data_IF_310949035813
#
_entry.id   IF_310949035813
#
_cell.length_a   1.000
_cell.length_b   1.000
_cell.length_c   1.000
_cell.angle_alpha   90.00
_cell.angle_beta   90.00
_cell.angle_gamma   90.00
#
_symmetry.space_group_name_H-M   'P 1'
#
loop_
_entity.id
_entity.type
_entity.pdbx_description
1 polymer ?
#
# COMPACT_ATOMS: atom_id res chain seq x y z
N UNK A 1 -22.29 68.52 28.70
CA UNK A 1 -22.04 68.98 30.45
C UNK A 1 -21.11 68.01 31.00
N UNK A 2 -19.69 68.37 31.25
CA UNK A 2 -18.59 69.39 30.94
C UNK A 2 -17.60 69.22 31.02
N UNK A 3 -16.69 69.19 30.16
CA UNK A 3 -15.24 69.37 30.02
C UNK A 3 -14.17 70.04 31.74
N UNK A 4 -13.27 69.35 32.07
CA UNK A 4 -12.31 69.84 32.62
C UNK A 4 -10.89 69.86 32.04
N UNK A 5 -10.41 70.41 31.97
CA UNK A 5 -8.86 70.62 31.36
C UNK A 5 -7.79 70.58 32.21
N UNK A 6 -6.57 70.18 32.29
CA UNK A 6 -5.18 70.52 32.25
C UNK A 6 -4.88 71.35 33.68
N UNK A 7 -3.46 71.04 34.13
CA UNK A 7 -2.16 71.81 33.35
C UNK A 7 -0.90 70.63 33.52
N UNK A 8 -0.20 71.36 32.84
CA UNK A 8 1.53 70.97 32.81
C UNK A 8 2.18 71.89 33.24
N UNK A 9 3.21 70.82 33.94
CA UNK A 9 4.79 71.92 33.69
C UNK A 9 5.44 70.91 34.71
N UNK A 10 7.19 70.16 34.41
CA UNK A 10 8.27 70.80 34.47
C UNK A 10 9.01 70.02 34.19
N UNK A 11 10.23 70.71 33.34
CA UNK A 11 10.77 70.49 32.74
C UNK A 11 12.16 70.44 33.56
N UNK A 12 12.85 69.34 33.84
CA UNK A 12 14.17 69.18 33.67
C UNK A 12 15.08 68.24 32.23
N UNK A 13 15.94 69.16 32.86
CA UNK A 13 16.88 68.60 31.49
C UNK A 13 18.64 67.88 32.16
N UNK A 14 18.74 66.92 31.44
CA UNK A 14 20.25 66.08 32.07
C UNK A 14 20.78 65.56 30.69
N UNK A 15 21.60 65.80 30.94
CA UNK A 15 23.02 65.49 29.62
C UNK A 15 23.03 64.01 28.62
N UNK A 16 23.23 64.86 27.29
CA UNK A 16 24.04 63.84 26.56
C UNK A 16 24.89 63.04 27.25
N UNK A 17 24.99 61.68 27.08
CA UNK A 17 26.05 60.77 26.49
C UNK A 17 25.46 60.18 25.18
N UNK A 18 26.65 60.70 24.35
CA UNK A 18 26.62 59.64 22.87
C UNK A 18 27.60 58.47 22.84
N UNK A 19 26.86 56.96 23.49
CA UNK A 19 27.47 55.94 22.95
C UNK A 19 27.57 55.62 21.35
N UNK A 20 28.58 55.84 21.12
CA UNK A 20 28.36 54.83 19.70
C UNK A 20 28.54 53.28 19.28
N UNK A 21 27.42 53.16 19.33
CA UNK A 21 27.35 51.38 18.65
C UNK A 21 27.74 51.55 17.62
N UNK A 22 29.34 50.57 17.32
CA UNK A 22 29.46 50.05 15.84
C UNK A 22 28.57 49.06 15.31
N UNK A 23 27.32 49.47 14.50
CA UNK A 23 27.25 48.51 14.08
C UNK A 23 27.93 47.29 13.37
N UNK A 24 28.05 46.14 13.69
CA UNK A 24 28.94 44.79 13.30
C UNK A 24 27.84 44.27 12.17
N UNK A 25 28.57 44.04 11.05
CA UNK A 25 28.05 43.44 10.46
C UNK A 25 27.05 41.99 10.63
N UNK A 26 25.61 41.74 10.69
CA UNK A 26 25.31 39.99 10.60
C UNK A 26 25.46 39.81 9.00
N UNK A 27 26.21 38.84 9.51
CA UNK A 27 26.51 38.08 8.33
C UNK A 27 25.54 37.01 8.52
N UNK A 28 24.26 36.56 7.62
CA UNK A 28 23.84 35.57 7.64
C UNK A 28 24.09 35.15 7.58
N UNK A 29 24.26 33.76 7.84
CA UNK A 29 24.64 32.31 7.11
C UNK A 29 23.21 31.65 6.93
N UNK A 30 22.83 31.43 6.06
CA UNK A 30 22.47 30.66 4.90
C UNK A 30 22.44 29.24 5.18
N UNK A 31 21.94 28.66 5.64
CA UNK A 31 22.46 27.46 5.56
C UNK A 31 22.22 26.53 4.12
N UNK A 32 23.20 26.82 3.66
CA UNK A 32 23.48 26.01 2.00
C UNK A 32 23.52 24.57 2.48
N UNK A 33 21.96 24.18 2.32
CA UNK A 33 21.58 22.50 1.77
C UNK A 33 22.80 22.20 0.82
N UNK A 34 24.04 21.95 1.18
CA UNK A 34 24.59 20.97 0.09
C UNK A 34 24.04 19.96 -0.37
N UNK A 35 23.63 19.89 -1.76
CA UNK A 35 23.24 18.96 -2.32
C UNK A 35 24.33 17.58 -1.86
N UNK A 36 24.18 16.84 -1.88
CA UNK A 36 24.22 15.58 -1.28
C UNK A 36 24.67 15.09 -2.70
N UNK A 37 25.89 14.76 -3.43
CA UNK A 37 26.00 14.17 -4.26
C UNK A 37 25.96 12.47 -4.42
N UNK A 38 25.20 12.28 -4.02
CA UNK A 38 24.99 10.80 -3.79
C UNK A 38 25.59 10.40 -5.11
N UNK A 39 26.03 8.88 -5.05
CA UNK A 39 26.54 8.14 -5.85
C UNK A 39 25.86 7.89 -6.92
N UNK A 40 26.03 7.76 -8.23
CA UNK A 40 25.17 7.47 -9.18
C UNK A 40 24.60 6.21 -9.01
N UNK A 41 22.96 6.25 -9.16
CA UNK A 41 21.87 4.84 -9.14
C UNK A 41 21.54 5.13 -7.31
N UNK A 42 22.07 6.02 -6.62
CA UNK A 42 21.85 5.82 -4.96
C UNK A 42 20.49 6.92 -4.85
N UNK A 43 19.96 7.31 -5.53
CA UNK A 43 18.97 8.27 -5.17
C UNK A 43 17.51 7.85 -5.20
N UNK A 44 16.69 8.85 -5.10
CA UNK A 44 15.50 8.56 -6.11
C UNK A 44 15.40 9.80 -6.76
N UNK A 45 14.42 9.89 -8.10
CA UNK A 45 13.81 11.14 -8.84
C UNK A 45 12.38 11.33 -9.28
N UNK A 46 12.00 11.90 -9.35
CA UNK A 46 10.57 12.42 -10.30
C UNK A 46 11.35 13.09 -11.27
N UNK A 47 10.55 12.27 -12.19
CA UNK A 47 10.45 13.00 -13.58
C UNK A 47 9.43 12.80 -14.80
N UNK A 48 8.93 14.13 -15.68
CA UNK A 48 8.17 14.11 -16.67
C UNK A 48 8.08 12.57 -17.88
N UNK A 49 7.24 11.73 -18.23
CA UNK A 49 7.28 10.67 -18.98
C UNK A 49 6.10 10.68 -19.97
N UNK A 50 6.65 10.31 -21.22
CA UNK A 50 5.44 9.83 -22.06
C UNK A 50 5.06 8.09 -21.35
N UNK A 51 3.92 8.02 -20.93
CA UNK A 51 3.52 6.48 -20.43
C UNK A 51 2.08 5.71 -21.20
N UNK A 52 2.41 5.07 -21.95
CA UNK A 52 0.97 4.60 -22.94
C UNK A 52 0.03 5.99 -23.93
N UNK A 53 0.77 6.94 -24.14
CA UNK A 53 0.37 7.91 -24.64
C UNK A 53 -0.45 8.68 -23.79
N UNK A 54 -0.44 8.64 -22.32
CA UNK A 54 -0.33 9.99 -21.66
C UNK A 54 1.03 10.70 -21.50
N UNK A 55 0.70 12.08 -21.06
CA UNK A 55 1.82 12.88 -19.71
C UNK A 55 1.64 12.39 -18.66
N UNK A 56 2.29 11.91 -18.37
CA UNK A 56 3.18 11.15 -16.63
C UNK A 56 4.19 11.60 -16.03
N UNK A 57 3.93 11.48 -14.92
CA UNK A 57 5.15 11.42 -13.68
C UNK A 57 5.48 10.31 -13.33
N UNK A 58 6.74 9.90 -13.23
CA UNK A 58 7.40 8.53 -12.84
C UNK A 58 8.01 8.95 -11.63
N UNK A 59 7.98 8.48 -10.56
CA UNK A 59 8.90 8.54 -9.46
C UNK A 59 9.77 7.04 -9.46
N UNK A 60 10.90 7.32 -9.11
CA UNK A 60 11.78 6.24 -9.44
C UNK A 60 13.11 6.29 -8.26
N UNK A 61 13.51 5.04 -7.92
CA UNK A 61 14.34 4.74 -7.53
C UNK A 61 15.43 2.84 -8.07
N UNK A 62 16.27 2.36 -7.21
CA UNK A 62 16.57 1.80 -8.22
C UNK A 62 16.06 0.22 -8.14
N UNK A 63 14.82 0.40 -7.38
CA UNK A 63 13.77 -0.97 -7.19
C UNK A 63 12.60 -0.71 -7.68
N UNK A 64 12.02 0.61 -7.85
CA UNK A 64 10.64 0.61 -8.28
C UNK A 64 10.78 2.08 -9.13
N UNK A 65 9.72 1.55 -10.30
CA UNK A 65 9.13 2.78 -10.98
C UNK A 65 7.67 2.86 -10.81
N UNK A 66 7.24 4.17 -10.44
CA UNK A 66 5.87 4.38 -9.90
C UNK A 66 5.21 5.64 -11.11
N UNK A 67 4.72 5.28 -11.65
CA UNK A 67 3.77 6.34 -13.16
C UNK A 67 2.54 6.58 -11.95
N UNK A 68 2.42 7.82 -12.50
CA UNK A 68 1.79 8.95 -12.01
C UNK A 68 0.93 9.62 -13.13
N UNK A 69 -0.48 9.13 -13.23
CA UNK A 69 -1.02 10.15 -14.67
C UNK A 69 -1.84 11.48 -13.86
N UNK A 70 -1.42 12.36 -13.57
CA UNK A 70 -2.31 13.55 -13.07
C UNK A 70 -4.18 13.74 -13.81
N UNK A 71 -3.97 13.81 -14.71
CA UNK A 71 -4.98 14.21 -15.61
C UNK A 71 -5.96 13.15 -15.47
N UNK A 72 -6.10 11.92 -15.41
CA UNK A 72 -6.97 10.75 -14.98
C UNK A 72 -7.13 10.46 -13.76
N UNK A 73 -7.62 11.21 -13.02
CA UNK A 73 -7.92 11.30 -11.32
C UNK A 73 -6.85 11.27 -10.49
N UNK A 74 -5.69 11.90 -10.80
CA UNK A 74 -4.55 11.59 -10.51
C UNK A 74 -4.12 10.22 -9.77
N UNK A 75 -4.32 9.04 -10.88
CA UNK A 75 -4.26 7.81 -11.03
C UNK A 75 -2.74 7.36 -10.57
N UNK A 76 -2.25 6.33 -10.03
CA UNK A 76 -1.08 6.02 -9.67
C UNK A 76 -1.29 4.66 -10.98
N UNK A 77 -0.79 4.78 -11.86
CA UNK A 77 -1.04 4.36 -13.18
C UNK A 77 -0.33 2.66 -13.20
N UNK A 78 0.82 2.80 -12.75
CA UNK A 78 1.93 1.28 -12.84
C UNK A 78 2.55 1.49 -12.00
N UNK A 79 3.09 0.51 -11.39
CA UNK A 79 4.15 0.17 -10.24
C UNK A 79 4.81 -1.16 -10.99
N UNK A 80 6.17 -0.80 -11.64
CA UNK A 80 7.18 -1.87 -11.50
C UNK A 80 8.15 -1.91 -10.61
N UNK A 81 8.69 -3.43 -10.30
CA UNK A 81 9.44 -3.43 -9.28
C UNK A 81 10.20 -4.95 -10.09
N UNK A 82 11.52 -4.86 -9.98
CA UNK A 82 12.50 -6.11 -10.57
C UNK A 82 11.89 -6.14 -12.12
N UNK A 83 11.27 -5.16 -12.97
CA UNK A 83 10.67 -5.26 -14.32
C UNK A 83 9.41 -6.15 -14.30
N UNK A 84 8.97 -6.32 -13.42
CA UNK A 84 7.51 -6.95 -13.23
C UNK A 84 6.40 -5.68 -12.82
N UNK A 85 5.47 -5.67 -14.08
CA UNK A 85 4.60 -4.51 -13.43
C UNK A 85 3.24 -5.04 -12.91
N UNK A 86 2.72 -4.41 -12.07
CA UNK A 86 1.72 -4.77 -10.68
C UNK A 86 0.18 -4.70 -11.12
N UNK A 87 -0.04 -3.08 -11.93
CA UNK A 87 -1.77 -2.73 -12.25
C UNK A 87 -1.78 -3.14 -13.33
N UNK A 88 -3.06 -3.38 -13.87
CA UNK A 88 -3.85 -3.65 -14.56
C UNK A 88 -4.02 -1.69 -15.18
N UNK A 89 -3.68 -1.97 -16.76
CA UNK A 89 -3.88 -0.83 -17.65
C UNK A 89 -4.88 -1.19 -18.77
N UNK A 90 -6.11 -0.18 -18.84
CA UNK A 90 -6.71 -0.92 -19.74
C UNK A 90 -6.45 0.16 -21.24
N UNK A 91 -6.09 -1.05 -22.11
CA UNK A 91 -5.53 -0.78 -23.15
C UNK A 91 -6.56 -0.13 -24.23
N UNK A 92 -7.93 -0.24 -24.01
CA UNK A 92 -9.30 0.57 -24.49
C UNK A 92 -8.92 2.21 -24.73
N UNK A 93 -8.43 2.62 -23.30
CA UNK A 93 -8.29 3.87 -22.90
C UNK A 93 -6.90 4.51 -22.94
N UNK A 94 -6.00 3.23 -23.45
CA UNK A 94 -4.63 4.59 -23.21
C UNK A 94 -4.60 5.63 -23.90
N UNK A 95 -3.40 6.23 -23.20
CA UNK A 95 -3.71 7.69 -23.89
C UNK A 95 -4.70 8.23 -24.14
N UNK A 96 -5.66 8.00 -23.75
CA UNK A 96 -6.73 8.97 -23.90
C UNK A 96 -7.67 9.47 -22.36
N UNK A 97 -7.87 10.88 -22.20
CA UNK A 97 -8.74 11.65 -21.38
C UNK A 97 -10.26 11.98 -21.86
N UNK A 98 -11.19 11.38 -21.19
CA UNK A 98 -12.37 11.61 -21.17
C UNK A 98 -12.80 12.74 -20.00
N UNK A 99 -13.23 14.15 -20.41
CA UNK A 99 -13.74 14.97 -18.73
C UNK A 99 -14.96 14.35 -17.78
N UNK A 100 -15.00 14.17 -16.57
CA UNK A 100 -15.93 14.10 -15.87
C UNK A 100 -16.99 14.43 -16.55
N UNK A 101 -18.16 13.20 -16.56
CA UNK A 101 -20.06 12.87 -17.03
C UNK A 101 -20.48 11.87 -16.09
N UNK A 102 -21.15 12.12 -15.81
CA UNK A 102 -22.40 11.81 -15.01
C UNK A 102 -22.90 10.29 -15.53
N UNK A 103 -22.86 10.16 -17.27
CA UNK A 103 -23.83 9.43 -18.25
C UNK A 103 -22.41 7.84 -18.63
N UNK A 104 -21.19 8.07 -18.10
CA UNK A 104 -20.55 6.93 -18.29
C UNK A 104 -19.21 7.15 -17.74
N UNK A 105 -19.15 5.23 -16.68
CA UNK A 105 -17.36 5.59 -16.52
C UNK A 105 -16.53 4.94 -17.53
N UNK A 106 -15.11 5.08 -16.93
CA UNK A 106 -14.15 5.13 -17.82
C UNK A 106 -13.13 3.97 -16.96
N UNK A 107 -12.62 2.96 -16.81
CA UNK A 107 -11.95 2.42 -16.04
C UNK A 107 -10.50 2.06 -16.89
N UNK A 108 -10.09 3.15 -16.45
CA UNK A 108 -8.75 3.30 -16.89
C UNK A 108 -7.56 2.52 -16.47
N UNK A 109 -8.09 1.31 -15.18
CA UNK A 109 -7.20 0.85 -14.99
C UNK A 109 -6.21 1.67 -13.35
N UNK A 110 -5.27 1.30 -13.08
CA UNK A 110 -4.21 1.85 -12.00
C UNK A 110 -4.73 1.55 -10.76
N UNK A 111 -4.28 2.55 -9.87
CA UNK A 111 -4.50 2.62 -8.31
C UNK A 111 -5.04 3.92 -8.20
N UNK A 112 -6.41 4.21 -7.12
CA UNK A 112 -7.21 5.22 -6.88
C UNK A 112 -7.99 5.64 -5.39
N UNK A 113 -8.24 6.81 -5.56
CA UNK A 113 -8.86 6.92 -3.94
C UNK A 113 -10.50 7.29 -4.74
N UNK A 114 -11.34 6.33 -3.64
CA UNK A 114 -13.07 6.48 -3.87
C UNK A 114 -13.23 6.62 -2.61
N UNK A 115 -14.61 7.82 -2.58
CA UNK A 115 -15.51 7.27 -1.58
C UNK A 115 -16.53 6.55 -0.99
N UNK A 116 -16.89 6.07 0.14
CA UNK A 116 -17.68 5.38 0.70
C UNK A 116 -18.62 5.67 1.70
N UNK A 117 -19.91 5.51 1.51
CA UNK A 117 -20.85 4.14 0.76
C UNK A 117 -20.88 4.42 -0.41
N UNK A 118 -21.21 3.26 -1.11
CA UNK A 118 -21.10 3.63 -2.71
C UNK A 118 -22.59 3.30 -2.69
N UNK A 119 -23.10 4.07 -3.98
CA UNK A 119 -24.68 3.96 -4.01
C UNK A 119 -25.62 4.41 -5.20
N UNK A 120 -26.80 5.33 -4.81
CA UNK A 120 -27.35 6.12 -6.05
C UNK A 120 -26.75 7.55 -6.07
N UNK A 121 -25.43 7.91 -5.77
CA UNK A 121 -25.36 9.12 -5.87
C UNK A 121 -26.31 10.47 -5.04
N UNK A 122 -26.78 9.78 -3.66
CA UNK A 122 -27.96 10.75 -2.75
C UNK A 122 -26.38 11.81 -1.88
N UNK A 123 -27.11 12.13 -0.78
CA UNK A 123 -26.11 12.57 -0.07
C UNK A 123 -25.60 11.54 0.86
N UNK A 124 -25.77 10.66 1.16
CA UNK A 124 -24.79 9.57 2.02
C UNK A 124 -24.18 8.29 0.97
N UNK A 125 -24.65 8.24 0.29
CA UNK A 125 -24.13 7.59 -1.22
C UNK A 125 -23.28 8.10 -2.23
N UNK A 126 -21.56 7.74 -2.68
CA UNK A 126 -21.65 7.93 -3.85
C UNK A 126 -21.89 6.73 -5.00
N UNK A 127 -22.18 7.22 -6.48
CA UNK A 127 -22.09 6.62 -7.51
C UNK A 127 -21.11 5.96 -7.68
N UNK A 128 -19.80 6.10 -7.41
CA UNK A 128 -18.44 5.95 -8.06
C UNK A 128 -17.80 6.15 -9.28
N UNK A 129 -19.05 6.92 -9.71
CA UNK A 129 -18.49 6.76 -11.69
C UNK A 129 -18.46 8.41 -12.41
N UNK A 130 -17.52 8.84 -12.67
CA UNK A 130 -17.75 10.08 -14.03
C UNK A 130 -18.41 11.10 -12.93
N UNK A 131 -17.34 11.40 -11.81
CA UNK A 131 -17.25 12.68 -11.58
C UNK A 131 -15.60 13.06 -11.09
N UNK A 132 -15.39 14.56 -10.13
CA UNK A 132 -14.19 15.06 -10.58
C UNK A 132 -13.27 14.41 -9.76
N UNK A 133 -13.43 13.64 -8.86
CA UNK A 133 -13.04 12.49 -7.95
C UNK A 133 -11.71 11.35 -8.35
N UNK A 134 -12.92 11.01 -9.24
CA UNK A 134 -12.25 9.89 -10.09
C UNK A 134 -11.76 10.19 -11.37
N UNK A 135 -12.40 10.99 -12.15
CA UNK A 135 -11.75 11.02 -13.51
C UNK A 135 -11.37 12.48 -13.83
N UNK A 136 -11.83 13.61 -12.46
CA UNK A 136 -10.97 14.69 -12.87
C UNK A 136 -9.45 14.90 -13.16
N UNK A 137 -8.88 16.07 -13.69
CA UNK A 137 -7.68 16.75 -13.92
C UNK A 137 -7.30 16.49 -12.42
N UNK A 138 -6.47 15.99 -12.07
CA UNK A 138 -5.71 16.63 -10.18
C UNK A 138 -4.51 17.40 -10.95
N UNK A 139 -3.93 18.51 -9.70
CA UNK A 139 -2.73 18.87 -9.45
C UNK A 139 -1.73 18.16 -9.44
N UNK A 140 -0.65 18.79 -9.69
CA UNK A 140 0.66 18.01 -9.29
C UNK A 140 1.66 18.50 -8.80
N UNK A 141 2.07 18.65 -7.60
CA UNK A 141 3.06 19.19 -7.13
C UNK A 141 4.62 17.79 -6.72
N UNK A 142 5.42 18.26 -7.03
CA UNK A 142 6.68 17.63 -6.74
C UNK A 142 7.22 18.24 -5.70
N UNK A 143 7.33 17.60 -4.14
CA UNK A 143 7.75 18.40 -3.10
C UNK A 143 9.10 17.61 -2.63
N UNK A 144 10.11 16.58 -2.85
CA UNK A 144 11.42 16.46 -2.51
C UNK A 144 11.92 15.44 -3.89
N UNK A 145 13.27 15.21 -3.71
CA UNK A 145 14.03 14.27 -4.18
C UNK A 145 15.06 13.87 -3.62
N UNK A 146 16.23 13.13 -4.41
CA UNK A 146 17.21 12.86 -3.62
C UNK A 146 17.08 11.33 -2.75
N UNK A 147 17.31 11.48 -1.37
CA UNK A 147 17.13 10.14 -0.52
C UNK A 147 15.99 10.46 -0.22
N UNK A 148 15.07 10.71 -0.23
CA UNK A 148 13.39 10.90 -0.45
C UNK A 148 12.70 11.43 -1.55
N UNK A 149 12.01 11.32 -2.16
CA UNK A 149 11.14 10.77 -3.31
C UNK A 149 9.74 11.48 -3.22
N UNK A 150 9.01 12.89 -3.16
CA UNK A 150 7.90 13.26 -2.98
C UNK A 150 7.05 13.69 -3.78
N UNK A 151 5.69 13.40 -4.14
CA UNK A 151 4.40 13.97 -5.21
C UNK A 151 3.39 14.41 -4.40
N UNK A 152 2.71 15.25 -4.47
CA UNK A 152 1.54 15.78 -4.26
C UNK A 152 0.44 15.54 -5.22
N UNK A 153 -0.47 15.13 -5.52
CA UNK A 153 -1.95 15.24 -6.29
C UNK A 153 -3.16 15.37 -5.03
N UNK A 154 -3.44 16.38 -6.08
CA UNK A 154 -4.69 17.55 -5.32
C UNK A 154 -5.60 17.27 -6.51
N UNK A 155 -7.30 16.87 -5.79
CA UNK A 155 -8.43 16.73 -7.01
C UNK A 155 -8.93 18.41 -6.63
N UNK A 156 -9.88 18.37 -8.10
CA UNK A 156 -10.98 19.44 -7.83
C UNK A 156 -11.34 19.29 -6.52
N UNK A 157 -12.69 20.03 -6.01
CA UNK A 157 -13.57 20.53 -5.30
C UNK A 157 -14.28 19.53 -5.67
N UNK A 158 -14.87 18.96 -5.28
CA UNK A 158 -16.57 17.73 -5.79
C UNK A 158 -17.70 18.90 -5.45
N UNK A 159 -18.53 19.51 -5.41
CA UNK A 159 -19.56 20.18 -5.56
C UNK A 159 -20.64 19.37 -4.68
N UNK A 160 -21.10 17.97 -5.37
CA UNK A 160 -22.29 17.01 -5.16
C UNK A 160 -21.68 16.21 -3.88
N UNK A 161 -20.38 15.70 -3.21
CA UNK A 161 -20.05 15.01 -2.17
C UNK A 161 -19.30 16.16 -0.78
N UNK A 162 -19.18 17.30 -1.78
CA UNK A 162 -18.64 18.34 -0.71
C UNK A 162 -17.16 17.88 -0.21
N UNK A 163 -16.29 16.91 -0.78
CA UNK A 163 -14.74 16.28 -0.63
C UNK A 163 -14.22 17.12 -1.73
N UNK A 164 -12.71 16.85 -1.22
CA UNK A 164 -11.48 17.39 -1.53
C UNK A 164 -10.42 16.48 -0.96
N UNK A 165 -9.62 15.64 -2.21
CA UNK A 165 -8.75 14.67 -1.87
C UNK A 165 -7.33 15.33 -2.23
N UNK A 166 -6.44 15.06 -0.75
CA UNK A 166 -4.99 14.93 -1.34
C UNK A 166 -4.34 13.87 -1.15
N UNK A 167 -3.56 13.24 -1.98
CA UNK A 167 -2.61 11.82 -2.27
C UNK A 167 -1.13 12.66 -2.22
N UNK A 168 -0.40 12.12 -1.31
CA UNK A 168 1.28 12.21 -1.16
C UNK A 168 1.59 10.42 -1.48
N UNK A 169 2.71 10.99 -2.53
CA UNK A 169 3.50 9.11 -2.85
C UNK A 169 4.71 9.46 -2.34
N UNK A 170 5.02 8.86 -2.10
CA UNK A 170 6.56 8.50 -1.54
C UNK A 170 7.51 7.78 -1.69
N UNK A 171 8.65 7.86 -2.23
CA UNK A 171 9.56 6.41 -2.38
C UNK A 171 11.13 6.86 -1.38
N UNK A 172 11.71 5.93 -0.40
CA UNK A 172 12.83 6.30 -0.03
C UNK A 172 14.05 5.61 -1.13
N UNK A 173 14.89 6.11 -1.10
CA UNK A 173 16.05 5.58 -2.12
C UNK A 173 16.90 4.69 -1.76
N UNK A 174 16.70 4.02 -0.84
CA UNK A 174 17.15 2.71 -0.26
C UNK A 174 16.25 1.21 -0.21
N UNK A 175 14.72 1.51 -0.26
CA UNK A 175 13.84 0.64 0.51
C UNK A 175 12.79 0.58 -0.87
N UNK A 176 12.40 -0.19 -1.45
CA UNK A 176 11.34 -0.42 -2.54
C UNK A 176 9.95 -0.70 -1.77
N UNK A 177 9.88 0.07 -0.76
CA UNK A 177 8.84 0.22 0.42
C UNK A 177 8.26 1.60 -0.42
N UNK A 178 7.00 1.63 -1.22
CA UNK A 178 6.14 3.23 -1.45
C UNK A 178 5.01 3.47 -0.18
N UNK A 179 5.42 4.52 -0.04
CA UNK A 179 4.34 5.07 1.39
C UNK A 179 3.31 6.03 0.48
N UNK A 180 1.85 5.97 1.26
CA UNK A 180 0.96 6.86 0.49
C UNK A 180 0.44 7.57 1.54
N UNK A 181 -0.26 8.68 1.60
CA UNK A 181 -0.80 9.77 2.78
C UNK A 181 -1.89 10.49 1.60
N UNK A 182 -3.14 10.11 2.23
CA UNK A 182 -4.40 10.40 1.62
C UNK A 182 -5.05 11.18 2.49
N UNK A 183 -5.40 12.37 2.20
CA UNK A 183 -6.66 13.09 2.88
C UNK A 183 -7.99 13.66 2.07
N UNK A 184 -8.62 13.11 3.03
CA UNK A 184 -10.22 13.63 2.71
C UNK A 184 -10.84 15.27 3.07
N UNK A 185 -10.78 15.99 2.45
CA UNK A 185 -11.30 17.22 3.42
C UNK A 185 -12.52 17.90 2.99
N UNK A 186 -13.42 18.48 3.98
CA UNK A 186 -14.82 18.92 3.59
C UNK A 186 -14.35 20.13 3.31
N UNK A 187 -14.77 20.35 2.03
CA UNK A 187 -14.79 21.37 1.13
C UNK A 187 -16.16 22.55 1.41
N UNK A 188 -17.29 21.63 1.95
CA UNK A 188 -19.00 21.85 1.71
C UNK A 188 -18.81 22.99 3.29
N UNK A 189 -20.25 23.61 3.10
CA UNK A 189 -20.69 24.30 4.56
C UNK A 189 -21.21 23.69 5.57
N UNK A 190 -21.62 22.23 5.51
CA UNK A 190 -22.27 21.39 6.53
C UNK A 190 -21.50 20.52 6.72
N UNK A 191 -21.94 19.38 8.04
CA UNK A 191 -21.12 18.11 8.17
C UNK A 191 -21.20 17.44 7.35
N UNK A 192 -20.23 16.41 6.63
CA UNK A 192 -20.08 15.00 5.87
C UNK A 192 -19.92 14.20 6.61
N UNK A 193 -20.24 12.87 6.38
CA UNK A 193 -19.85 11.62 6.93
C UNK A 193 -19.70 10.52 5.48
N UNK A 194 -18.28 10.48 5.58
CA UNK A 194 -17.69 9.65 4.50
C UNK A 194 -16.10 8.40 5.20
N UNK A 195 -16.08 7.26 4.25
CA UNK A 195 -15.02 6.92 4.19
C UNK A 195 -14.13 7.36 2.87
N UNK A 196 -12.53 6.93 2.87
CA UNK A 196 -12.08 6.68 2.09
C UNK A 196 -11.34 5.47 1.63
N UNK A 197 -11.74 5.19 0.18
CA UNK A 197 -11.08 3.59 -0.46
C UNK A 197 -10.05 3.81 -0.87
N UNK A 198 -9.20 3.36 -0.72
CA UNK A 198 -7.70 2.73 -1.83
C UNK A 198 -8.26 2.04 -2.56
N UNK A 199 -8.37 1.65 -4.22
CA UNK A 199 -8.43 1.00 -4.85
C UNK A 199 -7.54 0.20 -5.76
N UNK A 200 -6.71 -0.24 -5.63
CA UNK A 200 -5.92 -0.46 -6.55
C UNK A 200 -5.93 -1.90 -7.46
N UNK A 201 -6.46 -1.94 -8.87
CA UNK A 201 -6.36 -2.70 -9.78
C UNK A 201 -5.13 -3.27 -10.31
N UNK A 202 -5.13 -4.98 -9.87
CA UNK A 202 -4.26 -5.67 -9.85
C UNK A 202 -4.38 -6.56 -11.41
N UNK A 203 -3.59 -6.33 -12.74
CA UNK A 203 -3.24 -7.09 -13.75
C UNK A 203 -3.60 -8.45 -13.57
N UNK A 204 -4.44 -9.31 -13.62
CA UNK A 204 -4.68 -10.74 -13.65
C UNK A 204 -4.47 -11.55 -15.13
N UNK A 205 -3.85 -10.39 -16.16
CA UNK A 205 -3.31 -11.33 -17.03
C UNK A 205 -2.32 -11.71 -17.60
N UNK A 206 -2.35 -12.97 -18.43
CA UNK A 206 -1.04 -13.34 -19.12
C UNK A 206 -1.05 -13.08 -20.38
N UNK A 207 0.47 -13.05 -21.30
CA UNK A 207 0.05 -12.77 -22.89
C UNK A 207 -0.34 -14.06 -23.33
N UNK A 208 -0.95 -13.92 -24.22
CA UNK A 208 -1.73 -15.10 -25.08
C UNK A 208 -0.31 -15.54 -25.55
N UNK A 209 -0.21 -16.94 -26.65
CA UNK A 209 0.14 -17.59 -27.59
C UNK A 209 0.83 -16.77 -28.84
N UNK A 210 2.22 -16.47 -28.76
CA UNK A 210 1.92 -15.73 -30.40
C UNK A 210 1.35 -16.48 -31.25
N UNK A 211 0.74 -15.13 -31.94
CA UNK A 211 -0.37 -15.79 -32.90
C UNK A 211 -1.54 -15.71 -32.35
N UNK A 212 -2.03 -15.67 -31.60
CA UNK A 212 -3.46 -16.19 -31.22
C UNK A 212 -4.04 -15.01 -31.48
N UNK A 213 -5.41 -15.00 -31.82
CA UNK A 213 -6.09 -13.79 -31.54
C UNK A 213 -6.58 -12.93 -30.40
N UNK A 214 -6.45 -14.01 -29.23
CA UNK A 214 -6.47 -13.09 -27.80
C UNK A 214 -4.78 -12.62 -28.02
N UNK A 215 -5.20 -11.39 -27.41
CA UNK A 215 -4.05 -10.86 -26.86
C UNK A 215 -3.73 -11.28 -24.82
N UNK A 216 -4.49 -11.69 -24.45
CA UNK A 216 -4.22 -11.96 -22.72
C UNK A 216 -5.10 -12.84 -22.58
N UNK A 217 -4.88 -13.64 -22.13
CA UNK A 217 -5.56 -14.86 -21.16
C UNK A 217 -5.51 -14.43 -19.48
N UNK A 218 -6.74 -15.39 -19.36
CA UNK A 218 -6.73 -15.23 -17.55
C UNK A 218 -5.38 -15.91 -16.75
N UNK A 219 -4.94 -15.50 -15.81
CA UNK A 219 -3.69 -15.91 -15.08
C UNK A 219 -4.66 -16.32 -14.05
N UNK A 220 -4.37 -18.20 -14.24
CA UNK A 220 -5.02 -18.87 -13.24
C UNK A 220 -4.01 -18.88 -11.55
N UNK A 221 -3.08 -18.39 -11.97
CA UNK A 221 -1.85 -18.57 -10.57
C UNK A 221 -1.66 -16.96 -9.90
N UNK A 222 -2.85 -16.68 -10.21
CA UNK A 222 -2.85 -15.15 -9.44
C UNK A 222 -3.72 -15.12 -7.90
N UNK A 223 -3.45 -14.58 -6.86
CA UNK A 223 -3.54 -14.95 -5.47
C UNK A 223 -3.83 -13.99 -4.99
N UNK A 224 -5.04 -14.04 -3.73
CA UNK A 224 -5.10 -12.67 -2.47
C UNK A 224 -5.13 -13.20 -1.35
N UNK A 225 -4.51 -12.31 -0.36
CA UNK A 225 -4.22 -12.96 1.08
C UNK A 225 -4.83 -11.89 1.95
N UNK A 226 -5.58 -12.10 3.27
CA UNK A 226 -5.80 -11.16 4.05
C UNK A 226 -5.92 -12.04 5.81
N UNK A 227 -5.50 -11.98 6.43
CA UNK A 227 -5.90 -12.40 7.87
C UNK A 227 -7.48 -12.41 7.81
N UNK A 228 -8.13 -13.75 7.84
CA UNK A 228 -9.49 -13.66 7.95
C UNK A 228 -9.65 -13.51 9.99
N UNK A 229 -11.02 -12.15 10.31
CA UNK A 229 -11.23 -11.76 11.25
C UNK A 229 -11.90 -13.33 12.59
N UNK A 230 -11.37 -14.06 13.35
CA UNK A 230 -11.79 -15.09 13.66
C UNK A 230 -12.97 -14.60 14.91
N UNK A 231 -13.03 -13.06 15.32
CA UNK A 231 -14.33 -12.60 16.12
C UNK A 231 -15.49 -11.95 14.92
N UNK A 232 -14.97 -12.24 13.09
CA UNK A 232 -15.78 -11.60 12.71
C UNK A 232 -16.92 -11.74 12.55
N UNK A 233 -17.87 -10.13 12.27
CA UNK A 233 -19.65 -10.61 12.41
C UNK A 233 -20.14 -10.98 11.21
N UNK A 234 -19.44 -11.65 10.31
CA UNK A 234 -19.96 -12.25 9.16
C UNK A 234 -20.08 -13.33 9.15
N UNK A 235 -20.75 -14.24 8.52
CA UNK A 235 -21.00 -15.80 8.83
C UNK A 235 -20.19 -16.42 8.79
N UNK A 236 -19.27 -16.43 7.45
CA UNK A 236 -18.16 -16.80 7.01
C UNK A 236 -17.04 -16.54 6.86
N UNK A 237 -16.79 -15.46 8.28
CA UNK A 237 -15.71 -14.53 8.21
C UNK A 237 -15.62 -13.60 6.73
N UNK A 238 -16.11 -13.54 5.79
CA UNK A 238 -16.24 -12.35 4.84
C UNK A 238 -17.62 -12.49 4.73
N UNK A 239 -18.22 -11.44 3.60
CA UNK A 239 -19.33 -11.54 3.17
C UNK A 239 -19.56 -11.05 1.58
N UNK A 240 -20.25 -11.64 0.89
CA UNK A 240 -20.69 -11.59 -0.84
C UNK A 240 -21.26 -11.13 -0.84
N UNK A 241 -21.04 -9.63 -1.27
CA UNK A 241 -21.94 -8.46 -1.67
C UNK A 241 -22.18 -8.33 -3.04
N UNK A 242 -21.44 -9.22 -3.79
CA UNK A 242 -22.31 -9.24 -5.38
C UNK A 242 -21.66 -10.95 -5.87
N UNK A 243 -21.92 -10.86 -6.99
CA UNK A 243 -21.95 -12.62 -7.27
C UNK A 243 -22.42 -13.93 -6.91
N UNK A 244 -21.90 -15.04 -7.17
CA UNK A 244 -22.20 -15.99 -7.04
C UNK A 244 -22.18 -16.64 -5.08
N UNK A 245 -23.25 -16.63 -4.16
CA UNK A 245 -22.74 -17.20 -2.50
C UNK A 245 -22.36 -18.07 -2.67
N UNK A 246 -22.28 -19.13 -3.48
CA UNK A 246 -20.82 -20.37 -3.50
C UNK A 246 -20.04 -19.90 -4.68
N UNK A 247 -18.68 -19.04 -4.52
CA UNK A 247 -17.69 -18.73 -5.21
C UNK A 247 -16.49 -19.55 -5.67
N UNK A 248 -16.42 -20.13 -5.89
CA UNK A 248 -14.86 -21.25 -6.44
C UNK A 248 -13.66 -20.44 -6.06
N UNK A 249 -13.91 -19.52 -6.19
CA UNK A 249 -12.82 -18.79 -5.85
C UNK A 249 -12.49 -18.52 -4.43
N UNK A 250 -12.84 -18.90 -3.52
CA UNK A 250 -13.17 -18.01 -2.48
C UNK A 250 -13.00 -19.27 -1.24
N UNK A 251 -11.78 -18.99 -0.32
CA UNK A 251 -11.81 -19.98 0.96
C UNK A 251 -11.34 -19.33 1.91
N UNK A 252 -11.73 -19.65 3.09
CA UNK A 252 -10.48 -19.47 4.49
C UNK A 252 -10.05 -20.80 4.91
N UNK A 253 -8.24 -20.61 4.84
CA UNK A 253 -7.38 -21.57 5.02
C UNK A 253 -7.76 -21.87 6.40
N UNK A 254 -7.57 -22.95 6.55
CA UNK A 254 -6.80 -23.52 8.31
C UNK A 254 -6.16 -22.90 9.06
N UNK A 255 -4.96 -22.39 8.08
CA UNK A 255 -4.28 -21.16 9.05
C UNK A 255 -4.89 -20.35 9.48
N UNK A 256 -5.82 -19.82 8.54
CA UNK A 256 -6.96 -18.74 9.10
C UNK A 256 -6.47 -17.52 8.17
N UNK A 257 -6.07 -17.52 7.08
CA UNK A 257 -6.44 -16.45 5.81
C UNK A 257 -7.53 -17.07 5.18
N UNK A 258 -7.58 -15.72 4.73
CA UNK A 258 -8.62 -15.71 3.28
C UNK A 258 -8.40 -15.03 2.82
N UNK A 259 -8.37 -16.41 1.41
CA UNK A 259 -7.78 -16.39 0.06
C UNK A 259 -9.24 -16.25 -1.22
N UNK A 260 -8.16 -15.46 -2.37
CA UNK A 260 -9.62 -15.58 -3.46
C UNK A 260 -7.60 -16.28 -4.40
N UNK A 261 -8.09 -17.22 -4.86
CA UNK A 261 -7.64 -17.95 -6.01
C UNK A 261 -8.59 -17.23 -7.78
N UNK A 262 -7.92 -16.56 -8.13
CA UNK A 262 -8.55 -15.49 -9.77
C UNK A 262 -9.28 -16.76 -10.13
N UNK A 263 -10.50 -16.23 -10.97
CA UNK A 263 -10.97 -17.12 -11.85
C UNK A 263 -11.92 -15.82 -12.81
N UNK A 264 -12.49 -15.58 -13.80
CA UNK A 264 -12.28 -14.92 -14.54
C UNK A 264 -13.94 -14.56 -14.21
N UNK A 265 -14.48 -13.93 -13.12
CA UNK A 265 -15.87 -14.03 -12.79
C UNK A 265 -16.17 -12.86 -11.99
N UNK A 266 -17.36 -11.91 -12.13
CA UNK A 266 -17.29 -10.78 -11.34
C UNK A 266 -18.22 -11.35 -9.93
N UNK A 267 -17.31 -10.85 -8.95
CA UNK A 267 -17.66 -10.87 -7.20
C UNK A 267 -17.10 -9.86 -6.50
N UNK A 268 -17.81 -8.99 -5.24
CA UNK A 268 -17.77 -8.34 -4.57
C UNK A 268 -17.17 -9.14 -3.16
N UNK A 269 -16.01 -8.88 -2.50
CA UNK A 269 -15.93 -9.82 -1.27
C UNK A 269 -15.40 -8.81 -0.02
N UNK A 270 -16.42 -8.55 1.00
CA UNK A 270 -16.32 -8.10 1.95
C UNK A 270 -15.82 -8.77 3.42
N UNK A 271 -14.58 -8.07 4.01
CA UNK A 271 -13.69 -8.81 5.15
C UNK A 271 -13.97 -7.53 6.04
N UNK A 272 -14.30 -8.29 7.47
CA UNK A 272 -13.77 -7.62 8.37
C UNK A 272 -12.44 -7.50 9.30
N UNK A 273 -11.29 -7.60 8.36
CA UNK A 273 -9.72 -7.61 8.39
C UNK A 273 -9.35 -6.87 10.15
N UNK A 274 -8.78 -7.20 11.09
CA UNK A 274 -7.78 -6.64 11.68
C UNK A 274 -6.58 -6.49 11.78
N UNK A 275 -5.80 -7.00 10.77
CA UNK A 275 -4.49 -7.37 11.19
C UNK A 275 -3.98 -6.69 10.22
N UNK A 276 -4.03 -5.47 9.65
CA UNK A 276 -3.55 -4.02 9.13
C UNK A 276 -2.95 -4.52 7.76
N UNK A 277 -3.28 -5.50 7.11
CA UNK A 277 -2.56 -5.78 5.64
C UNK A 277 -3.19 -6.84 4.92
N UNK A 278 -3.38 -6.70 3.59
CA UNK A 278 -3.13 -7.57 2.46
C UNK A 278 -2.45 -7.99 1.95
N UNK A 279 -2.37 -8.77 0.56
CA UNK A 279 -1.63 -9.28 -0.07
C UNK A 279 -2.08 -9.85 -1.67
N UNK A 280 -1.13 -9.37 -2.63
CA UNK A 280 -1.59 -10.17 -3.94
C UNK A 280 -0.35 -11.29 -4.45
N UNK A 281 -0.65 -11.72 -4.96
CA UNK A 281 0.62 -13.05 -5.76
C UNK A 281 0.18 -12.95 -7.07
N UNK A 282 1.40 -12.89 -7.61
CA UNK A 282 1.22 -13.17 -9.46
C UNK A 282 2.28 -14.67 -9.06
N UNK A 283 1.45 -15.69 -9.20
CA UNK A 283 2.20 -17.13 -8.30
C UNK A 283 3.10 -17.39 -9.67
N UNK A 284 2.67 -16.83 -11.15
CA UNK A 284 3.08 -17.60 -12.26
C UNK A 284 4.90 -16.57 -12.49
N UNK A 285 5.05 -15.63 -12.13
CA UNK A 285 5.87 -14.72 -11.96
C UNK A 285 6.59 -14.58 -10.45
N UNK A 286 5.84 -15.24 -9.16
CA UNK A 286 6.28 -15.15 -8.12
C UNK A 286 6.60 -13.92 -7.59
N UNK A 287 5.75 -12.75 -8.15
CA UNK A 287 6.09 -11.61 -7.68
C UNK A 287 4.80 -11.07 -6.93
N UNK A 288 4.62 -10.69 -5.40
CA UNK A 288 4.21 -10.29 -4.83
C UNK A 288 4.20 -9.14 -4.15
N UNK A 289 2.90 -7.96 -3.88
CA UNK A 289 2.38 -6.88 -2.96
C UNK A 289 1.98 -7.23 -2.20
N UNK A 290 2.29 -6.24 -0.85
CA UNK A 290 1.95 -6.31 0.20
C UNK A 290 1.56 -5.00 0.64
N UNK A 291 0.05 -4.51 0.92
CA UNK A 291 -0.14 -3.51 0.98
C UNK A 291 -0.65 -3.36 2.74
N UNK A 292 -0.12 -2.60 3.02
CA UNK A 292 -0.63 -2.03 5.00
C UNK A 292 -1.20 -1.44 4.97
N UNK A 293 -1.87 -1.47 6.02
CA UNK A 293 -2.81 0.13 6.45
C UNK A 293 -2.80 -0.44 8.41
N UNK A 294 -3.14 0.97 8.90
CA UNK A 294 -3.53 0.89 10.16
C UNK A 294 -5.05 0.63 10.58
N UNK A 295 -5.84 -0.37 10.62
CA UNK A 295 -6.73 -0.56 11.46
C UNK A 295 -7.68 0.44 12.66
N UNK A 296 -8.45 0.47 12.98
CA UNK A 296 -8.52 1.39 14.33
C UNK A 296 -10.20 0.76 14.73
N UNK A 297 -9.71 0.06 15.58
CA UNK A 297 -10.90 -1.01 16.16
C UNK A 297 -12.36 -0.38 17.20
N UNK A 298 -11.85 1.52 17.24
CA UNK A 298 -12.83 2.11 18.06
C UNK A 298 -13.86 2.92 16.98
N UNK A 299 -13.50 2.65 15.63
CA UNK A 299 -14.51 3.35 14.49
C UNK A 299 -15.25 2.71 13.63
N UNK A 300 -15.97 2.88 13.26
CA UNK A 300 -16.94 1.77 12.44
C UNK A 300 -16.18 2.34 10.86
N UNK A 301 -16.45 0.51 10.20
CA UNK A 301 -16.44 1.03 8.80
C UNK A 301 -17.27 1.20 7.94
N UNK A 302 -17.37 1.14 6.75
CA UNK A 302 -18.65 1.34 6.10
C UNK A 302 -18.56 -0.48 6.11
N UNK A 303 -19.71 -0.01 5.69
CA UNK A 303 -20.89 -2.18 5.58
C UNK A 303 -19.79 -2.77 7.24
N UNK A 304 -19.44 -2.30 7.42
CA UNK A 304 -18.28 -3.35 8.54
C UNK A 304 -16.93 -3.79 7.55
N UNK A 305 -16.69 -3.84 6.65
CA UNK A 305 -15.75 -4.25 5.73
C UNK A 305 -14.33 -3.00 5.83
N UNK A 306 -13.32 -3.13 6.16
CA UNK A 306 -11.45 -2.77 6.17
C UNK A 306 -11.28 -2.63 5.25
N UNK A 307 -11.41 -4.31 4.71
CA UNK A 307 -11.16 -5.08 3.57
C UNK A 307 -11.87 -5.24 2.22
N UNK A 308 -11.81 -5.09 0.95
CA UNK A 308 -12.45 -5.79 -0.26
C UNK A 308 -11.93 -6.37 -1.31
N UNK A 309 -12.31 -7.35 -1.79
CA UNK A 309 -11.76 -7.84 -3.16
C UNK A 309 -12.95 -7.68 -4.19
N UNK A 310 -12.51 -7.41 -5.28
CA UNK A 310 -13.10 -7.21 -6.66
C UNK A 310 -12.58 -8.71 -7.56
N UNK A 311 -13.27 -9.14 -8.02
CA UNK A 311 -12.83 -9.89 -9.06
C UNK A 311 -13.79 -9.44 -10.08
N UNK A 312 -12.79 -9.11 -11.33
CA UNK A 312 -13.53 -8.54 -12.73
C UNK A 312 -13.86 -10.31 -13.46
N UNK A 313 -14.77 -9.57 -14.59
CA UNK A 313 -15.26 -11.03 -15.58
C UNK A 313 -16.62 -11.15 -15.49
N UNK A 314 -17.35 -12.10 -16.19
CA UNK A 314 -18.43 -12.19 -16.52
C UNK A 314 -19.48 -12.45 -15.40
N UNK A 315 -20.70 -11.42 -15.14
CA UNK A 315 -21.52 -11.86 -14.11
C UNK A 315 -22.16 -12.62 -13.81
N UNK A 316 -22.81 -13.78 -12.87
CA UNK A 316 -23.48 -14.62 -12.97
C UNK A 316 -24.89 -14.05 -12.76
N UNK A 317 -26.00 -14.54 -13.57
CA UNK A 317 -27.11 -14.33 -13.26
C UNK A 317 -27.97 -15.57 -13.77
N UNK A 318 -29.46 -15.45 -12.70
CA UNK A 318 -30.32 -16.54 -12.94
C UNK A 318 -30.90 -16.65 -14.44
N UNK A 319 -30.76 -17.87 -15.04
CA UNK A 319 -31.79 -17.53 -16.35
C UNK A 319 -33.27 -17.36 -16.02
N UNK A 320 -34.14 -17.76 -17.10
CA UNK A 320 -35.07 -17.63 -16.77
C UNK A 320 -36.16 -18.99 -15.91
N UNK A 321 -35.25 -20.31 -15.77
CA UNK A 321 -35.20 -21.55 -15.06
C UNK A 321 -34.66 -21.52 -13.39
N UNK A 322 -34.10 -19.85 -13.26
CA UNK A 322 -33.48 -20.16 -11.65
C UNK A 322 -32.49 -20.85 -11.82
N UNK A 323 -31.48 -21.02 -12.82
CA UNK A 323 -29.95 -22.10 -12.83
C UNK A 323 -29.76 -20.42 -12.72
N UNK A 324 -28.45 -20.12 -11.73
CA UNK A 324 -27.04 -19.28 -12.28
C UNK A 324 -26.58 -19.84 -13.62
N UNK A 325 -26.22 -18.98 -14.76
CA UNK A 325 -25.75 -18.78 -15.70
C UNK A 325 -24.27 -17.12 -15.95
N UNK A 326 -23.13 -17.61 -16.29
CA UNK A 326 -22.54 -16.56 -16.81
C UNK A 326 -23.12 -15.60 -17.74
N UNK A 327 -22.81 -14.30 -17.41
CA UNK A 327 -23.60 -13.38 -18.60
C UNK A 327 -22.99 -12.51 -18.76
N UNK A 328 -22.54 -11.81 -20.10
CA UNK A 328 -21.57 -11.22 -20.69
C UNK A 328 -20.87 -11.92 -21.57
N UNK A 329 -19.71 -10.94 -22.54
CA UNK A 329 -18.94 -11.54 -22.95
C UNK A 329 -17.63 -12.02 -22.51
N UNK A 330 -17.06 -13.11 -22.19
CA UNK A 330 -15.63 -13.31 -21.24
C UNK A 330 -14.86 -12.83 -22.33
N UNK A 331 -13.99 -12.52 -23.39
CA UNK A 331 -13.76 -11.71 -24.12
C UNK A 331 -13.88 -10.22 -23.65
N UNK A 332 -15.05 -9.67 -23.56
CA UNK A 332 -15.01 -8.50 -23.51
C UNK A 332 -14.84 -7.70 -22.08
N UNK A 333 -14.57 -8.49 -20.99
CA UNK A 333 -14.16 -7.83 -19.31
C UNK A 333 -12.94 -8.37 -19.30
N UNK A 334 -12.34 -7.15 -19.17
CA UNK A 334 -10.85 -6.92 -19.11
C UNK A 334 -10.55 -8.25 -17.53
N UNK A 335 -9.20 -8.35 -17.97
CA UNK A 335 -8.80 -9.14 -16.51
C UNK A 335 -7.81 -8.52 -15.23
N UNK A 336 -8.47 -8.34 -14.75
CA UNK A 336 -8.09 -7.59 -13.49
C UNK A 336 -8.70 -8.44 -12.00
N UNK A 337 -8.22 -7.82 -11.02
CA UNK A 337 -8.37 -7.68 -9.39
C UNK A 337 -8.51 -6.68 -8.61
N UNK A 338 -9.26 -6.02 -7.52
CA UNK A 338 -9.41 -5.11 -7.21
C UNK A 338 -8.92 -6.00 -5.52
N UNK A 339 -8.03 -5.19 -5.01
CA UNK A 339 -7.54 -4.98 -3.47
C UNK A 339 -7.40 -3.91 -2.81
N UNK A 340 -8.33 -3.77 -1.80
CA UNK A 340 -9.26 -2.36 -1.35
C UNK A 340 -9.03 -2.29 -0.27
N UNK A 341 -8.51 -1.10 0.20
CA UNK A 341 -8.36 -0.92 1.94
C UNK A 341 -9.51 0.47 1.89
N UNK A 342 -10.22 0.16 3.03
CA UNK A 342 -11.18 1.20 3.59
C UNK A 342 -10.75 1.63 5.04
N UNK A 343 -10.86 3.49 5.00
CA UNK A 343 -10.52 4.13 6.23
C UNK A 343 -11.72 3.70 6.89
N UNK A 344 -11.92 4.03 8.26
CA UNK A 344 -12.99 4.22 9.37
C UNK A 344 -14.00 5.10 8.95
N UNK A 345 -15.24 5.31 8.57
CA UNK A 345 -16.18 6.37 8.96
C UNK A 345 -15.84 7.51 9.02
N UNK A 346 -15.48 9.01 8.85
CA UNK A 346 -15.06 10.36 8.97
C UNK A 346 -16.04 11.17 9.13
N UNK A 347 -16.84 11.84 10.35
CA UNK A 347 -17.86 12.73 10.29
C UNK A 347 -16.95 14.36 10.68
N UNK A 348 -16.44 15.02 9.51
CA UNK A 348 -16.36 16.11 9.13
C UNK A 348 -16.95 17.02 9.01
N UNK A 349 -16.67 18.24 10.28
CA UNK A 349 -17.16 19.72 9.85
C UNK A 349 -17.08 20.53 9.05
N UNK A 350 -17.02 21.83 7.89
CA UNK A 350 -16.93 22.73 7.42
C UNK A 350 -15.26 22.86 7.40
N UNK A 351 -14.25 22.47 6.64
CA UNK A 351 -12.94 22.74 6.87
C UNK A 351 -12.24 21.46 7.34
N UNK A 352 -12.69 20.51 8.41
CA UNK A 352 -12.05 19.25 8.41
C UNK A 352 -11.61 18.62 7.61
N UNK A 353 -10.93 17.46 8.01
CA UNK A 353 -10.06 16.48 6.94
C UNK A 353 -9.58 15.00 7.84
N UNK A 354 -9.67 13.86 7.27
CA UNK A 354 -9.34 12.77 8.14
C UNK A 354 -8.62 12.48 6.52
N UNK A 355 -7.56 11.28 7.37
CA UNK A 355 -6.90 10.58 6.78
C UNK A 355 -6.48 9.23 6.77
N UNK A 356 -5.98 7.97 5.50
CA UNK A 356 -5.77 7.09 5.35
C UNK A 356 -4.26 6.84 4.72
N UNK A 357 -3.34 6.38 5.75
CA UNK A 357 -2.01 6.26 5.22
C UNK A 357 -1.95 4.80 5.19
N UNK A 358 -1.52 4.01 3.75
CA UNK A 358 -0.90 2.89 3.23
C UNK A 358 0.25 2.42 2.83
N UNK A 359 0.72 1.56 2.52
CA UNK A 359 1.99 1.13 2.61
C UNK A 359 2.32 -0.06 1.48
N UNK A 360 2.83 0.01 0.23
CA UNK A 360 2.76 -1.08 -0.61
C UNK A 360 4.59 -1.48 -0.31
N UNK A 361 4.82 -2.98 -0.14
CA UNK A 361 5.68 -3.80 -0.14
C UNK A 361 5.74 -4.68 -1.42
N UNK A 362 6.59 -4.19 -2.23
CA UNK A 362 6.42 -5.58 -2.99
C UNK A 362 7.95 -6.49 -2.64
N UNK A 363 7.83 -7.71 -3.19
CA UNK A 363 8.60 -8.71 -2.92
C UNK A 363 8.47 -9.47 -4.06
N UNK A 364 9.88 -10.28 -3.96
CA UNK A 364 9.69 -11.85 -4.67
C UNK A 364 9.67 -12.90 -3.34
N UNK A 365 8.22 -13.64 -3.97
CA UNK A 365 7.50 -14.56 -2.57
C UNK A 365 8.55 -16.34 -3.03
N UNK A 366 8.80 -16.29 -4.11
CA UNK A 366 8.83 -18.15 -4.33
C UNK A 366 7.59 -19.25 -4.56
N UNK A 367 6.27 -18.31 -3.51
CA UNK A 367 5.70 -18.96 -3.56
C UNK A 367 4.20 -18.53 -2.78
N UNK A 368 3.45 -19.40 -1.93
CA UNK A 368 2.46 -18.86 -1.48
C UNK A 368 3.07 -18.71 0.07
N UNK A 369 1.85 -17.17 0.44
CA UNK A 369 2.06 -16.87 2.01
C UNK A 369 1.76 -17.83 2.75
N UNK A 370 2.41 -17.98 4.00
CA UNK A 370 1.94 -18.62 5.47
C UNK A 370 1.46 -17.11 6.46
N UNK A 371 2.43 -16.29 6.48
CA UNK A 371 2.11 -14.91 6.96
C UNK A 371 2.96 -13.85 6.83
N UNK A 372 2.61 -12.46 6.98
CA UNK A 372 3.38 -11.44 6.92
C UNK A 372 4.40 -10.93 8.28
N UNK A 373 5.33 -10.28 8.04
CA UNK A 373 6.30 -9.76 9.00
C UNK A 373 6.50 -8.47 9.18
N UNK A 374 6.60 -7.23 9.42
CA UNK A 374 7.66 -6.23 9.03
C UNK A 374 8.85 -6.39 8.24
N UNK A 375 9.63 -7.41 8.30
CA UNK A 375 10.98 -7.88 7.65
C UNK A 375 10.58 -8.43 6.26
N UNK A 376 9.46 -9.04 5.75
CA UNK A 376 9.39 -10.04 4.94
C UNK A 376 7.88 -11.21 4.79
N UNK A 377 7.61 -11.67 3.79
CA UNK A 377 6.63 -12.87 4.00
C UNK A 377 7.06 -14.24 4.14
N UNK A 378 6.37 -14.71 4.74
CA UNK A 378 6.84 -16.44 5.16
C UNK A 378 5.88 -17.33 4.13
N UNK A 379 6.78 -18.09 3.61
CA UNK A 379 6.45 -18.78 2.39
C UNK A 379 6.49 -20.18 2.90
N UNK A 380 7.63 -20.82 3.29
CA UNK A 380 7.96 -22.06 3.91
C UNK A 380 7.88 -21.43 5.69
N UNK A 381 7.44 -22.38 6.60
CA UNK A 381 8.03 -22.09 8.12
C UNK A 381 9.59 -21.81 8.13
N UNK A 382 9.82 -21.47 8.90
CA UNK A 382 11.56 -22.11 9.83
C UNK A 382 11.40 -22.87 10.41
N UNK A 383 12.18 -24.09 9.99
CA UNK A 383 12.46 -25.23 10.90
C UNK A 383 13.94 -24.97 11.57
N UNK A 384 14.28 -25.13 12.72
CA UNK A 384 16.14 -25.22 13.35
C UNK A 384 15.66 -26.55 14.47
N UNK A 385 16.79 -27.29 14.09
CA UNK A 385 16.49 -28.59 14.74
C UNK A 385 18.04 -28.89 15.07
N UNK A 386 18.38 -28.83 16.18
CA UNK A 386 19.46 -29.21 16.95
C UNK A 386 19.87 -30.59 16.80
N UNK A 387 21.28 -30.44 16.38
CA UNK A 387 22.05 -31.62 15.81
C UNK A 387 23.04 -32.74 16.89
N UNK A 388 23.34 -33.50 17.07
CA UNK A 388 24.02 -34.49 18.12
C UNK A 388 25.42 -33.38 18.03
N UNK A 389 26.36 -32.95 16.64
CA UNK A 389 27.63 -32.56 17.05
C UNK A 389 27.25 -31.03 17.84
N UNK A 390 26.33 -30.39 18.14
CA UNK A 390 25.92 -28.96 18.51
C UNK A 390 25.80 -28.11 17.38
N UNK A 391 25.20 -28.56 16.50
CA UNK A 391 24.89 -27.40 15.61
C UNK A 391 23.72 -27.38 15.48
N UNK A 392 22.87 -26.15 14.56
CA UNK A 392 21.44 -25.96 14.50
C UNK A 392 21.17 -25.95 12.82
N UNK A 393 20.52 -27.16 12.27
CA UNK A 393 20.14 -26.91 11.22
C UNK A 393 18.82 -26.24 10.85
N UNK A 394 19.06 -24.91 9.89
CA UNK A 394 17.78 -23.75 9.62
C UNK A 394 17.51 -24.13 8.29
N UNK A 395 15.67 -24.31 8.27
CA UNK A 395 15.51 -24.02 6.95
C UNK A 395 14.60 -23.48 6.85
N UNK A 396 13.68 -22.79 5.54
CA UNK A 396 12.73 -21.88 5.39
C UNK A 396 12.81 -21.70 4.36
N UNK A 397 11.66 -20.91 4.03
CA UNK A 397 11.61 -20.18 2.75
C UNK A 397 10.59 -18.47 3.17
N UNK A 398 11.34 -17.69 2.43
CA UNK A 398 11.00 -15.84 2.33
C UNK A 398 10.78 -15.10 1.13
N UNK A 399 9.99 -14.36 1.52
CA UNK A 399 10.24 -13.25 0.19
C UNK A 399 10.84 -11.68 1.68
N UNK A 400 11.54 -11.18 1.07
CA UNK A 400 11.92 -10.01 2.26
C UNK A 400 11.79 -8.90 1.50
N UNK A 401 11.55 -7.44 2.55
CA UNK A 401 11.33 -6.08 1.89
C UNK A 401 12.46 -5.36 1.38
N UNK A 402 13.80 -5.82 2.27
CA UNK A 402 14.73 -4.90 2.30
C UNK A 402 16.30 -5.98 2.56
N UNK A 403 17.13 -4.95 1.79
CA UNK A 403 18.52 -5.59 1.40
C UNK A 403 18.50 -5.27 2.37
N UNK A 404 19.80 -6.56 2.68
CA UNK A 404 20.17 -6.85 3.98
C UNK A 404 20.85 -8.20 4.36
N UNK A 405 20.84 -8.44 5.63
CA UNK A 405 21.42 -9.43 6.05
C UNK A 405 20.39 -10.36 7.48
N UNK A 406 20.21 -11.66 6.99
CA UNK A 406 19.20 -12.93 7.80
C UNK A 406 20.06 -13.17 8.75
N UNK A 407 19.65 -12.31 9.80
CA UNK A 407 20.48 -13.00 11.61
C UNK A 407 19.46 -13.95 12.50
N UNK A 408 20.28 -15.18 12.58
CA UNK A 408 19.92 -16.06 13.53
C UNK A 408 20.36 -15.41 14.88
N UNK A 409 19.39 -14.69 15.68
CA UNK A 409 19.67 -14.62 17.43
C UNK A 409 19.14 -15.70 17.78
N UNK A 410 19.57 -16.32 18.81
CA UNK A 410 19.92 -17.14 19.62
C UNK A 410 19.41 -16.89 21.57
N UNK A 411 18.57 -17.47 21.58
CA UNK A 411 17.94 -17.16 23.29
C UNK A 411 18.21 -18.23 24.23
N UNK A 412 18.50 -17.95 25.74
CA UNK A 412 18.33 -18.98 26.29
C UNK A 412 16.58 -19.36 26.72
N UNK A 413 16.54 -19.90 28.25
CA UNK A 413 15.38 -20.79 28.76
C UNK A 413 15.11 -19.79 29.20
N UNK A 414 15.87 -18.40 29.84
CA UNK A 414 15.09 -16.99 30.66
C UNK A 414 14.83 -15.91 29.51
N UNK A 415 15.22 -15.96 28.25
CA UNK A 415 14.94 -15.30 27.17
C UNK A 415 16.35 -14.12 26.86
N UNK A 416 17.23 -14.62 27.44
CA UNK A 416 18.36 -13.68 27.25
C UNK A 416 19.36 -14.16 26.05
N UNK A 417 19.48 -12.85 25.18
CA UNK A 417 20.12 -13.34 23.65
C UNK A 417 21.70 -13.85 24.18
N UNK A 418 22.23 -15.23 23.52
CA UNK A 418 23.49 -15.68 23.79
C UNK A 418 23.97 -16.00 22.32
N UNK A 419 23.48 -15.42 21.33
CA UNK A 419 24.25 -15.52 19.78
C UNK A 419 23.65 -14.36 18.97
N UNK A 420 24.29 -14.34 18.45
CA UNK A 420 23.51 -13.78 16.87
C UNK A 420 24.58 -14.15 16.11
N UNK A 421 24.11 -14.73 14.69
CA UNK A 421 25.00 -15.35 13.74
C UNK A 421 24.36 -14.99 12.29
N UNK A 422 25.16 -14.37 11.33
CA UNK A 422 24.69 -13.70 9.95
C UNK A 422 24.15 -15.38 9.08
N UNK A 423 23.70 -15.89 8.69
CA UNK A 423 22.72 -16.75 8.13
C UNK A 423 22.48 -16.53 6.46
N UNK A 424 22.26 -15.28 6.08
CA UNK A 424 22.36 -15.74 4.39
C UNK A 424 22.12 -13.89 4.18
N UNK A 425 23.15 -13.71 3.18
CA UNK A 425 22.42 -11.93 2.20
C UNK A 425 21.23 -12.43 1.44
N UNK A 426 20.43 -11.13 1.79
CA UNK A 426 19.27 -10.85 1.15
C UNK A 426 18.65 -9.67 0.40
N UNK A 427 18.14 -10.12 -0.90
CA UNK A 427 17.39 -8.39 -1.39
C UNK A 427 15.74 -8.89 -1.76
N UNK A 428 15.22 -8.06 -2.11
CA UNK A 428 14.07 -8.14 -1.78
C UNK A 428 12.97 -8.71 -3.73
N UNK A 429 14.54 -8.76 -4.52
CA UNK A 429 13.58 -9.20 -6.08
C UNK A 429 14.51 -11.00 -5.81
N UNK A 430 14.29 -11.32 -5.27
CA UNK A 430 14.92 -13.03 -5.07
C UNK A 430 14.16 -13.42 -3.76
N UNK A 431 13.52 -14.60 -4.13
CA UNK A 431 12.90 -15.50 -2.98
C UNK A 431 14.24 -16.15 -2.15
N UNK A 432 13.91 -15.82 -1.01
CA UNK A 432 14.94 -16.47 0.01
C UNK A 432 14.93 -18.05 0.20
N UNK A 433 15.73 -19.31 -0.08
CA UNK A 433 15.63 -20.65 0.24
C UNK A 433 16.98 -20.44 1.39
N UNK A 434 16.22 -20.60 2.62
CA UNK A 434 17.52 -21.25 3.53
C UNK A 434 17.50 -22.45 3.73
N UNK A 435 19.20 -22.83 3.70
CA UNK A 435 19.05 -24.27 3.73
C UNK A 435 20.78 -24.14 4.54
N UNK A 436 21.01 -24.12 5.91
CA UNK A 436 22.11 -23.72 6.37
C UNK A 436 22.50 -24.46 8.01
N UNK A 437 23.41 -23.98 8.43
CA UNK A 437 23.79 -24.64 9.44
C UNK A 437 24.97 -23.45 10.16
N UNK A 438 23.89 -23.13 11.65
CA UNK A 438 24.95 -22.48 12.53
C UNK A 438 25.63 -23.34 13.83
N UNK A 439 26.78 -22.29 14.51
CA UNK A 439 26.79 -23.34 15.60
C UNK A 439 26.35 -22.48 16.57
N UNK A 440 26.22 -23.39 18.33
CA UNK A 440 25.38 -22.51 19.05
C UNK A 440 26.62 -22.56 19.93
N UNK A 441 26.84 -21.84 21.01
CA UNK A 441 27.85 -21.69 22.03
C UNK A 441 27.39 -22.36 22.98
N UNK A 442 26.15 -22.18 23.33
CA UNK A 442 25.61 -22.46 24.72
C UNK A 442 24.27 -22.89 24.80
N UNK A 443 23.41 -23.90 25.54
CA UNK A 443 21.96 -24.48 25.26
C UNK A 443 21.57 -23.31 24.91
N UNK A 444 20.67 -23.64 24.01
CA UNK A 444 19.66 -22.24 23.15
C UNK A 444 18.39 -23.17 23.14
N UNK A 445 17.05 -22.37 23.71
CA UNK A 445 15.80 -22.68 23.65
C UNK A 445 14.78 -22.31 22.92
N UNK A 446 15.26 -21.20 22.30
CA UNK A 446 14.31 -20.39 20.95
C UNK A 446 15.32 -19.90 20.17
N UNK A 447 15.25 -19.66 18.71
CA UNK A 447 16.03 -19.08 17.62
C UNK A 447 14.65 -18.47 17.15
N UNK A 448 14.96 -16.64 16.84
CA UNK A 448 14.14 -15.91 16.34
C UNK A 448 15.61 -15.56 14.80
N UNK A 449 14.54 -15.07 13.64
CA UNK A 449 15.78 -14.93 12.25
C UNK A 449 14.69 -13.33 12.00
N UNK A 450 16.08 -12.35 12.54
CA UNK A 450 15.72 -11.19 11.95
C UNK A 450 16.33 -10.63 10.66
N UNK A 451 15.75 -10.09 10.25
CA UNK A 451 16.40 -9.34 8.71
C UNK A 451 16.84 -7.34 9.30
N UNK A 452 18.33 -7.59 8.74
CA UNK A 452 19.18 -6.40 9.19
C UNK A 452 19.65 -5.60 8.14
N UNK A 453 18.65 -4.64 8.01
CA UNK A 453 18.95 -4.05 6.24
C UNK A 453 20.56 -3.00 6.47
N UNK A 454 20.90 -2.96 5.27
CA UNK A 454 22.13 -2.57 4.53
C UNK A 454 22.96 -0.99 5.86
N UNK A 455 21.85 -0.56 6.21
CA UNK A 455 21.76 0.82 7.04
C UNK A 455 22.67 0.08 8.30
N UNK A 456 22.44 -1.16 9.14
CA UNK A 456 22.47 -1.59 9.87
C UNK A 456 20.95 -1.93 10.78
N UNK A 457 19.83 -1.04 10.32
CA UNK A 457 18.95 -0.88 10.91
C UNK A 457 17.75 -2.39 10.92
N UNK A 458 17.17 -3.25 12.31
CA UNK A 458 17.19 -4.12 12.51
C UNK A 458 15.13 -3.90 11.89
N UNK A 459 14.77 -4.16 11.18
CA UNK A 459 13.75 -4.32 10.42
C UNK A 459 12.73 -5.49 11.07
N UNK A 460 13.03 -6.23 12.15
CA UNK A 460 12.06 -7.17 12.86
C UNK A 460 12.85 -8.95 12.32
N UNK A 461 11.97 -9.35 12.95
CA UNK A 461 11.81 -11.16 12.77
C UNK A 461 10.91 -11.48 11.82
N UNK A 462 11.57 -12.31 10.78
CA UNK A 462 10.54 -12.97 9.70
C UNK A 462 10.19 -14.19 10.80
N UNK A 463 10.69 -14.65 11.48
CA UNK A 463 9.88 -15.58 12.12
C UNK A 463 10.74 -15.97 13.21
N UNK A 464 10.35 -16.72 14.58
CA UNK A 464 10.57 -17.09 15.58
C UNK A 464 10.03 -18.62 16.07
N UNK A 465 11.27 -19.34 16.49
CA UNK A 465 10.73 -20.81 16.60
C UNK A 465 11.48 -21.32 18.20
N UNK A 466 11.20 -22.24 18.62
CA UNK A 466 11.43 -23.12 19.42
C UNK A 466 12.62 -23.99 19.10
N UNK A 467 13.97 -24.57 19.55
CA UNK A 467 14.53 -25.30 19.70
C UNK A 467 14.33 -26.96 20.27
N UNK A 468 14.01 -27.79 19.39
CA UNK A 468 13.95 -29.24 19.66
C UNK A 468 14.96 -29.94 19.57
N UNK A 469 15.43 -30.83 20.17
CA UNK A 469 16.33 -31.78 20.22
C UNK A 469 15.46 -32.84 19.54
N UNK A 470 16.27 -33.62 18.20
CA UNK A 470 15.70 -34.16 17.47
C UNK A 470 15.37 -35.49 18.44
N UNK A 471 14.21 -35.99 18.56
CA UNK A 471 13.66 -37.17 19.17
C UNK A 471 14.18 -37.77 18.01
N UNK A 472 15.05 -39.05 18.54
CA UNK A 472 15.33 -40.14 17.46
C UNK A 472 14.13 -41.08 17.55
N UNK A 473 13.19 -41.32 16.60
CA UNK A 473 12.17 -42.36 16.47
C UNK A 473 13.07 -43.12 15.34
#
# INVERSE_FOLDING_TARGET
MTLRSVPLSQLRAVCLGFFAFAAAPMWSISPAFGQLNLPPGSGCWVEAVEYKGWHAQQLSNRWVHAIVVPQNGGRLMQVTFAGHAYLFVNPKFAGKYFPPSSSQWFNYGGDKLWLLPEGNNDEQHWAGNSDVLDDGTFTFRKLSEGLRCEIELTSPADSQTGVQFTRTIRLDADSPRIGFHASMKNVSGHTLEWSMQSVSQYDTSVPGAPGSESAALTNHDFWTFTPANRSSSYLNRYHVRFGPAENPAVSVREDGFFTVHYVHMAAELWLDSKDGWLAVLDGKSQYAMVERFQYDDSKPYPGKASVIFWTNGPETRLNSDGIPSLSGDPDASPYYLEAEINSPMCRLRPAESCTLDTEWLPTHSGGEFHGVTDAGILVRPLRATVRENGKIGLSGSFGVFYSGHLIARLYDEHGHAVAATPVAEVNPTESVLLDTEITSPAKCARLSLHLVDETGLDRGALQEVQLSTQDNH
#
